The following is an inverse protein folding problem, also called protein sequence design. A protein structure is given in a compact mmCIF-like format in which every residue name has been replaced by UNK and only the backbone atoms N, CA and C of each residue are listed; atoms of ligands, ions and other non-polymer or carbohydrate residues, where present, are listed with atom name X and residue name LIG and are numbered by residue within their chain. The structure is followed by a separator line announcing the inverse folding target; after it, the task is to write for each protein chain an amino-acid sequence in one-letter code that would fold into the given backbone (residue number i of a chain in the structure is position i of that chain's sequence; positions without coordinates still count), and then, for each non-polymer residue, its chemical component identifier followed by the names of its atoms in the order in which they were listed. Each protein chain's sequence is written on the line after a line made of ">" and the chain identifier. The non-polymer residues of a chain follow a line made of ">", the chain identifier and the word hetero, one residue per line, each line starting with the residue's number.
data_IF_149022771610
#
_entry.id   IF_149022771610
#
_cell.length_a   1.000
_cell.length_b   1.000
_cell.length_c   1.000
_cell.angle_alpha   90.00
_cell.angle_beta   90.00
_cell.angle_gamma   90.00
#
_symmetry.space_group_name_H-M   'P 1'
#
loop_
_entity.id
_entity.type
_entity.pdbx_description
1 polymer ?
#
# COMPACT_ATOMS: atom_id res chain seq x y z
N UNK A 1 4.50 9.50 -10.48
CA UNK A 1 4.36 8.81 -9.44
C UNK A 1 3.63 9.52 -8.19
N UNK A 2 2.34 9.55 -8.08
CA UNK A 2 1.56 10.14 -6.84
C UNK A 2 2.22 9.80 -5.72
N UNK A 3 2.29 11.01 -4.83
CA UNK A 3 3.20 10.40 -3.42
C UNK A 3 2.00 9.83 -2.67
N UNK A 4 2.31 9.20 -1.60
CA UNK A 4 1.47 8.89 -0.53
C UNK A 4 0.77 10.15 -0.25
N UNK A 5 1.56 11.28 0.28
CA UNK A 5 1.11 12.54 0.84
C UNK A 5 0.04 13.25 -0.16
N UNK A 6 0.41 12.89 -1.39
CA UNK A 6 -0.98 13.68 -2.62
C UNK A 6 -2.37 12.65 -2.49
N UNK A 7 -2.12 11.22 -2.12
CA UNK A 7 -3.12 10.72 -2.23
C UNK A 7 -3.50 11.11 -0.83
N UNK A 8 -2.80 10.81 0.46
CA UNK A 8 -3.47 11.37 1.75
C UNK A 8 -4.37 12.69 1.50
N UNK A 9 -3.94 14.00 1.04
CA UNK A 9 -4.60 15.01 0.86
C UNK A 9 -5.81 15.13 -0.32
N UNK A 10 -5.85 14.36 -1.45
CA UNK A 10 -6.63 13.94 -2.55
C UNK A 10 -7.93 13.28 -1.59
N UNK A 11 -7.80 12.32 -0.46
CA UNK A 11 -8.31 11.81 0.43
C UNK A 11 -9.04 12.59 1.42
N UNK A 12 -8.62 13.96 2.07
CA UNK A 12 -9.39 14.48 3.09
C UNK A 12 -10.20 15.38 2.01
N UNK A 13 -9.49 15.95 1.34
CA UNK A 13 -10.21 16.76 0.14
C UNK A 13 -11.72 16.01 0.52
N UNK A 14 -11.43 14.84 -0.75
CA UNK A 14 -12.99 14.03 -0.73
C UNK A 14 -13.80 13.46 0.36
N UNK A 15 -13.40 13.71 1.87
CA UNK A 15 -14.26 13.23 2.59
C UNK A 15 -14.29 14.32 3.30
N UNK A 16 -14.03 15.65 3.01
CA UNK A 16 -14.72 17.06 2.71
C UNK A 16 -15.70 16.74 2.13
N UNK A 17 -15.53 16.51 0.76
CA UNK A 17 -16.67 16.76 0.37
C UNK A 17 -17.85 16.16 0.34
N UNK A 18 -17.62 15.11 1.15
CA UNK A 18 -18.51 14.68 1.39
C UNK A 18 -19.35 14.47 2.79
N UNK A 19 -18.92 15.34 3.63
CA UNK A 19 -19.39 15.33 4.69
C UNK A 19 -20.03 17.33 4.56
N UNK A 20 -19.48 17.58 3.37
CA UNK A 20 -20.03 19.41 3.35
C UNK A 20 -21.90 18.76 2.27
N UNK A 21 -21.84 17.55 1.68
CA UNK A 21 -22.57 17.20 1.09
C UNK A 21 -22.83 17.80 -0.47
N UNK A 22 -23.60 17.13 -1.22
CA UNK A 22 -23.84 17.36 -2.47
C UNK A 22 -24.82 16.46 -3.41
N UNK A 23 -25.25 17.05 -4.27
CA UNK A 23 -26.03 15.75 -5.35
C UNK A 23 -25.64 14.36 -5.17
N UNK A 24 -26.74 13.53 -5.06
CA UNK A 24 -26.30 11.93 -5.32
C UNK A 24 -25.85 11.50 -6.54
N UNK A 25 -25.07 12.07 -7.42
CA UNK A 25 -24.61 11.81 -8.49
C UNK A 25 -23.02 11.93 -7.77
N UNK A 26 -22.76 13.50 -7.18
CA UNK A 26 -21.35 13.70 -6.57
C UNK A 26 -21.00 12.81 -5.69
N UNK A 27 -22.12 12.84 -4.99
CA UNK A 27 -21.64 11.78 -3.73
C UNK A 27 -21.29 10.18 -4.14
N UNK A 28 -22.03 9.56 -5.30
CA UNK A 28 -21.68 8.35 -5.78
C UNK A 28 -20.26 8.73 -6.63
N UNK A 29 -19.63 9.49 -7.26
CA UNK A 29 -18.74 9.78 -7.62
C UNK A 29 -17.48 10.02 -7.15
N UNK A 30 -17.46 10.87 -5.32
CA UNK A 30 -16.64 11.05 -4.39
C UNK A 30 -16.29 9.91 -3.64
N UNK A 31 -17.28 9.15 -3.10
CA UNK A 31 -17.24 7.74 -2.78
C UNK A 31 -16.65 6.93 -3.74
N UNK A 32 -16.96 7.05 -4.56
CA UNK A 32 -15.87 5.47 -5.58
C UNK A 32 -14.22 6.12 -6.06
N UNK A 33 -14.01 7.44 -5.67
CA UNK A 33 -12.69 7.82 -5.68
C UNK A 33 -12.23 7.66 -4.28
N UNK A 34 -13.12 7.89 -3.40
CA UNK A 34 -12.25 7.83 -2.10
C UNK A 34 -11.90 6.09 -2.00
N UNK A 35 -13.15 5.05 -2.50
CA UNK A 35 -12.49 3.69 -2.25
C UNK A 35 -11.38 3.64 -3.39
N UNK A 36 -11.35 3.96 -4.64
CA UNK A 36 -9.77 4.02 -4.79
C UNK A 36 -9.03 4.14 -4.85
N UNK A 37 -8.81 5.68 -4.02
CA UNK A 37 -7.62 6.14 -3.44
C UNK A 37 -7.09 5.62 -1.84
N UNK A 38 -7.98 4.78 -1.18
CA UNK A 38 -7.51 4.32 -0.08
C UNK A 38 -7.41 3.06 -0.29
N UNK A 39 -7.50 2.77 -1.82
CA UNK A 39 -7.02 1.20 -1.87
C UNK A 39 -5.70 1.47 -2.62
N UNK A 40 -5.43 2.13 -3.58
CA UNK A 40 -3.61 2.78 -4.00
C UNK A 40 -3.03 3.48 -2.24
N UNK A 41 -3.72 3.93 -1.48
CA UNK A 41 -2.81 4.02 -0.06
C UNK A 41 -2.06 2.73 1.03
N UNK A 42 -3.40 1.84 0.70
CA UNK A 42 -2.88 1.01 1.10
C UNK A 42 -1.60 0.24 0.41
N UNK A 43 -2.14 -0.06 -0.76
CA UNK A 43 -1.01 -1.20 -1.49
C UNK A 43 0.67 -0.50 -1.60
N UNK A 44 0.43 1.28 -1.65
CA UNK A 44 2.14 1.77 -1.20
C UNK A 44 2.28 1.65 0.01
N UNK A 45 1.35 1.72 1.09
CA UNK A 45 2.10 1.53 2.44
C UNK A 45 2.37 -0.11 2.50
N UNK A 46 1.65 -0.80 2.29
CA UNK A 46 2.12 -2.40 1.91
C UNK A 46 3.52 -2.62 1.10
N UNK A 47 3.76 -1.87 0.16
CA UNK A 47 4.82 -1.86 -0.90
C UNK A 47 5.83 -1.24 -0.05
N UNK A 48 5.71 -0.16 1.01
CA UNK A 48 7.19 0.37 1.54
C UNK A 48 7.37 -0.31 2.29
N UNK A 49 6.20 -0.99 3.25
CA UNK A 49 6.61 -2.16 4.74
C UNK A 49 7.24 -3.34 4.05
N UNK A 50 7.13 -3.76 2.60
CA UNK A 50 7.99 -4.46 1.92
C UNK A 50 9.21 -4.18 1.48
N UNK A 51 9.40 -2.78 1.21
CA UNK A 51 10.82 -1.86 1.06
C UNK A 51 11.35 -2.32 2.40
N UNK A 52 10.68 -1.98 3.17
CA UNK A 52 11.62 -1.87 4.66
C UNK A 52 12.07 -2.95 5.34
N UNK A 53 11.57 -3.96 4.58
CA UNK A 53 12.24 -5.12 5.16
C UNK A 53 13.91 -5.74 4.74
N UNK A 54 14.73 -5.28 5.69
CA UNK A 54 16.00 -5.26 5.53
C UNK A 54 15.69 -7.26 4.81
N UNK A 55 16.41 -7.33 3.81
CA UNK A 55 16.92 -8.77 3.97
C UNK A 55 17.38 -9.44 5.26
N UNK A 56 16.64 -10.20 5.62
CA UNK A 56 16.73 -11.56 6.08
C UNK A 56 17.59 -12.25 4.51
N UNK A 57 18.75 -11.88 4.13
CA UNK A 57 19.45 -12.64 3.77
C UNK A 57 20.06 -13.28 4.95
N UNK A 58 19.29 -15.02 5.20
CA UNK A 58 19.54 -16.48 5.06
C UNK A 58 21.17 -16.46 4.05
N UNK A 59 22.08 -15.97 3.93
CA UNK A 59 22.54 -16.54 3.11
C UNK A 59 23.98 -17.56 4.37
N UNK A 60 23.27 -18.57 4.46
CA UNK A 60 24.28 -19.98 4.53
C UNK A 60 24.45 -20.32 3.22
N UNK A 61 25.67 -20.29 3.33
CA UNK A 61 26.34 -21.06 2.02
C UNK A 61 26.28 -21.92 2.08
N UNK A 62 26.27 -22.71 0.73
CA UNK A 62 26.94 -24.23 0.36
C UNK A 62 27.81 -24.63 0.47
N UNK A 63 27.88 -25.75 1.39
CA UNK A 63 29.29 -26.48 1.47
C UNK A 63 28.52 -28.27 1.69
N UNK A 64 28.82 -28.71 0.47
CA UNK A 64 28.10 -29.98 0.12
C UNK A 64 29.64 -30.88 0.55
N UNK A 65 29.62 -32.28 0.91
CA UNK A 65 30.00 -33.21 0.55
C UNK A 65 29.08 -34.93 1.41
N UNK A 66 28.54 -35.62 0.96
CA UNK A 66 28.71 -36.82 0.71
C UNK A 66 29.00 -37.62 2.44
N UNK A 67 28.18 -39.03 2.46
CA UNK A 67 28.42 -39.85 3.05
C UNK A 67 29.10 -40.67 3.70
N UNK A 68 29.51 -40.82 5.52
CA UNK A 68 30.20 -41.54 5.62
C UNK A 68 29.99 -42.51 7.40
N UNK A 69 29.67 -43.52 6.95
CA UNK A 69 29.68 -45.14 7.86
C UNK A 69 30.35 -45.04 9.19
N UNK A 70 30.08 -45.22 10.36
CA UNK A 70 30.13 -46.06 11.28
C UNK A 70 29.50 -46.70 11.90
#
# INVERSE_FOLDING_TARGET
>A
MTSMQDIASKLAYIKGQLTAGGTNAQMKEWYTEYKTLNKELEEAKAAKSKASQPSQTSTKPEEGAGPKSA
#
